data_IF_178203892994
#
_entry.id   IF_178203892994
#
_cell.length_a   1.000
_cell.length_b   1.000
_cell.length_c   1.000
_cell.angle_alpha   90.00
_cell.angle_beta   90.00
_cell.angle_gamma   90.00
#
_symmetry.space_group_name_H-M   'P 1'
#
loop_
_entity.id
_entity.type
_entity.pdbx_description
1 polymer ?
#
# COMPACT_ATOMS: atom_id res chain seq x y z
N UNK A 1 24.32 9.10 -25.73
CA UNK A 1 25.44 9.14 -24.38
C UNK A 1 24.66 10.00 -23.14
N UNK A 2 23.91 11.37 -23.42
CA UNK A 2 23.27 12.26 -22.18
C UNK A 2 21.86 10.96 -21.76
N UNK A 3 21.48 10.71 -22.82
CA UNK A 3 19.98 10.17 -22.38
C UNK A 3 19.98 9.36 -21.39
N UNK A 4 20.94 8.17 -21.21
CA UNK A 4 21.28 7.32 -20.18
C UNK A 4 22.18 7.52 -18.44
N UNK A 5 22.50 9.10 -18.61
CA UNK A 5 22.83 9.62 -17.63
C UNK A 5 21.88 10.44 -17.14
N UNK A 6 21.01 11.06 -17.75
CA UNK A 6 20.05 11.43 -16.99
C UNK A 6 19.31 10.77 -16.61
N UNK A 7 18.66 9.41 -16.96
CA UNK A 7 17.87 8.27 -16.83
C UNK A 7 18.26 7.48 -15.50
N UNK A 8 19.77 7.35 -15.33
CA UNK A 8 20.43 6.75 -13.87
C UNK A 8 19.99 7.93 -12.94
N UNK A 9 20.57 8.81 -13.21
CA UNK A 9 20.18 10.39 -12.33
C UNK A 9 19.04 10.42 -11.86
N UNK A 10 17.80 10.43 -12.50
CA UNK A 10 16.52 10.15 -11.90
C UNK A 10 16.10 8.93 -11.07
N UNK A 11 16.32 8.02 -11.67
CA UNK A 11 16.28 6.68 -10.89
C UNK A 11 16.85 7.01 -9.73
N UNK A 12 17.85 7.23 -8.88
CA UNK A 12 18.72 7.72 -8.34
C UNK A 12 18.14 8.47 -7.18
N UNK A 13 17.64 9.61 -7.89
CA UNK A 13 16.96 10.23 -6.77
C UNK A 13 15.26 10.17 -6.51
N UNK A 14 14.87 9.19 -7.22
CA UNK A 14 13.58 8.40 -7.07
C UNK A 14 13.70 7.35 -5.88
N UNK A 15 14.88 6.92 -5.90
CA UNK A 15 15.03 5.92 -5.22
C UNK A 15 15.21 6.77 -3.13
N UNK A 16 16.18 7.78 -3.48
CA UNK A 16 16.51 8.27 -2.36
C UNK A 16 15.16 9.13 -2.17
N UNK A 17 14.51 9.86 -2.48
CA UNK A 17 13.37 10.33 -1.93
C UNK A 17 12.30 9.82 -1.48
N UNK A 18 12.34 8.14 -2.13
CA UNK A 18 11.24 7.24 -1.35
C UNK A 18 11.72 6.43 -0.51
N UNK A 19 13.03 6.55 -0.22
CA UNK A 19 13.72 5.58 1.16
C UNK A 19 13.44 6.48 2.02
N UNK A 20 13.40 7.85 1.85
CA UNK A 20 13.75 8.90 3.25
C UNK A 20 12.13 9.41 3.37
N UNK A 21 11.04 9.44 2.31
CA UNK A 21 9.29 9.35 2.29
C UNK A 21 9.03 7.86 3.38
N UNK A 22 9.71 6.77 2.83
CA UNK A 22 9.11 5.81 3.23
C UNK A 22 9.22 6.18 5.25
N UNK A 23 10.46 6.12 5.11
CA UNK A 23 11.04 6.26 6.72
C UNK A 23 9.88 6.87 7.93
N UNK A 24 9.79 8.47 6.76
CA UNK A 24 8.83 9.07 7.84
C UNK A 24 7.76 8.19 7.96
N UNK A 25 7.09 7.82 7.03
CA UNK A 25 6.21 7.33 7.23
C UNK A 25 6.04 5.95 7.98
N UNK A 26 6.79 5.44 8.36
CA UNK A 26 7.30 4.50 9.34
C UNK A 26 6.79 4.66 10.01
N UNK A 27 7.73 6.04 11.13
CA UNK A 27 7.77 6.84 12.16
C UNK A 27 6.54 7.39 12.97
N UNK A 28 5.54 7.49 11.56
CA UNK A 28 4.40 8.81 12.23
C UNK A 28 2.90 7.41 11.24
N UNK A 29 2.99 7.50 9.80
CA UNK A 29 1.56 6.75 9.61
C UNK A 29 1.42 5.65 10.16
N UNK A 30 2.54 4.80 10.00
CA UNK A 30 2.18 3.01 9.93
C UNK A 30 2.84 2.81 11.56
N UNK A 31 3.24 3.31 12.44
CA UNK A 31 3.37 3.02 13.64
C UNK A 31 2.69 1.80 14.32
N UNK A 32 1.37 2.39 14.03
CA UNK A 32 0.37 1.37 14.34
C UNK A 32 -0.04 -0.04 13.78
N UNK A 33 0.63 -0.57 12.82
CA UNK A 33 -0.18 -1.18 11.26
C UNK A 33 1.45 -2.18 11.14
N UNK A 34 2.47 -1.94 11.80
CA UNK A 34 3.94 -2.69 11.94
C UNK A 34 4.40 -3.15 13.35
N UNK A 35 4.79 -4.22 13.33
CA UNK A 35 5.39 -4.52 14.55
C UNK A 35 6.91 -3.58 14.53
N UNK A 36 6.92 -3.97 15.99
CA UNK A 36 8.62 -3.11 15.90
C UNK A 36 9.46 -3.76 15.50
N UNK A 37 9.95 -5.04 15.81
CA UNK A 37 10.71 -5.62 14.37
C UNK A 37 10.47 -5.31 12.89
N UNK A 38 9.30 -5.25 12.55
CA UNK A 38 9.17 -5.29 10.75
C UNK A 38 9.57 -3.51 10.98
N UNK A 39 9.68 -2.54 11.51
CA UNK A 39 9.70 -1.72 11.77
C UNK A 39 11.49 -1.54 11.40
N UNK A 40 11.83 -2.11 12.39
CA UNK A 40 13.61 -2.06 12.96
C UNK A 40 14.59 -2.65 11.79
N UNK A 41 14.22 -4.01 11.08
CA UNK A 41 14.37 -4.63 10.01
C UNK A 41 14.05 -3.57 8.78
N UNK A 42 12.89 -2.89 8.60
CA UNK A 42 12.73 -2.27 7.18
C UNK A 42 13.20 -0.90 7.26
N UNK A 43 13.48 -0.05 8.43
CA UNK A 43 14.69 0.89 8.57
C UNK A 43 16.09 0.58 8.67
N UNK A 44 16.67 -0.26 9.18
CA UNK A 44 17.84 -0.81 8.87
C UNK A 44 18.25 -0.54 7.46
N UNK A 45 17.09 -1.70 7.02
CA UNK A 45 17.14 -1.73 4.88
C UNK A 45 16.96 -0.39 4.16
N UNK A 46 16.25 0.60 4.68
CA UNK A 46 16.73 2.06 4.14
C UNK A 46 18.12 2.48 4.11
N UNK A 47 18.20 2.36 5.33
CA UNK A 47 19.60 2.68 5.81
C UNK A 47 20.66 2.42 4.61
N UNK A 48 20.54 0.89 5.06
CA UNK A 48 21.66 0.26 3.62
C UNK A 48 21.83 0.74 2.75
N UNK A 49 20.43 0.83 2.41
CA UNK A 49 20.23 1.42 0.40
C UNK A 49 20.85 2.71 0.45
N UNK A 50 20.30 3.71 1.14
CA UNK A 50 20.86 4.72 1.07
C UNK A 50 22.89 4.86 1.62
N UNK A 51 23.09 3.90 2.67
CA UNK A 51 24.69 3.95 2.44
C UNK A 51 25.12 3.34 0.90
N UNK A 52 24.67 2.31 0.47
CA UNK A 52 24.95 2.02 -0.67
C UNK A 52 24.72 3.16 -1.79
N UNK A 53 24.06 3.77 -1.69
CA UNK A 53 23.89 5.27 -2.68
C UNK A 53 25.11 6.30 -2.76
N UNK A 54 25.59 6.60 -1.62
CA UNK A 54 26.47 6.96 -1.13
C UNK A 54 27.82 6.88 -1.14
N UNK A 55 27.99 5.24 -1.52
CA UNK A 55 28.98 4.29 -1.79
C UNK A 55 29.41 4.05 -3.44
N UNK A 56 28.90 2.54 -3.46
CA UNK A 56 28.76 2.05 -4.80
C UNK A 56 27.55 2.59 -6.02
N UNK A 57 26.92 2.95 -5.10
CA UNK A 57 25.78 3.62 -5.87
C UNK A 57 25.31 4.39 -7.38
N UNK A 58 26.75 5.57 -7.03
CA UNK A 58 26.27 6.91 -7.60
C UNK A 58 26.53 6.91 -8.91
N UNK A 59 26.90 5.90 -9.51
CA UNK A 59 27.01 5.96 -11.04
C UNK A 59 26.51 4.37 -12.00
N UNK A 60 25.53 3.93 -10.97
CA UNK A 60 25.03 2.55 -11.32
C UNK A 60 23.72 2.41 -12.28
N UNK A 61 23.68 1.56 -13.02
CA UNK A 61 22.69 1.27 -14.20
C UNK A 61 21.20 1.85 -13.53
N UNK A 62 20.82 2.21 -14.43
CA UNK A 62 18.72 2.26 -13.77
C UNK A 62 18.64 1.42 -13.63
N UNK A 63 19.15 -0.14 -14.30
CA UNK A 63 18.43 -1.29 -13.96
C UNK A 63 18.45 -1.94 -12.41
N UNK A 64 20.02 -1.30 -12.02
CA UNK A 64 20.39 -1.67 -10.26
C UNK A 64 19.18 -0.97 -9.37
N UNK A 65 19.03 0.52 -9.83
CA UNK A 65 18.35 1.03 -9.05
C UNK A 65 16.82 0.66 -8.95
N UNK A 66 16.07 0.00 -9.93
CA UNK A 66 14.91 -0.51 -10.12
C UNK A 66 14.83 -1.70 -9.33
N UNK A 67 16.55 -2.70 -9.65
CA UNK A 67 16.14 -3.53 -8.69
C UNK A 67 16.10 -3.62 -7.14
N UNK A 68 17.00 -2.52 -6.61
CA UNK A 68 16.83 -2.43 -5.41
C UNK A 68 15.75 -1.73 -4.85
N UNK A 69 14.92 -0.64 -5.44
CA UNK A 69 13.59 -0.36 -5.46
C UNK A 69 12.32 -1.59 -4.78
N UNK A 70 12.33 -2.40 -5.98
CA UNK A 70 11.70 -3.30 -6.10
C UNK A 70 11.55 -4.25 -4.40
N UNK A 71 13.42 -4.71 -4.21
CA UNK A 71 13.49 -5.22 -2.78
C UNK A 71 13.36 -4.34 -1.86
N UNK A 72 12.70 -2.87 -1.27
CA UNK A 72 12.14 -1.78 -0.53
C UNK A 72 10.79 -2.06 -0.96
N UNK A 73 9.95 -2.54 -1.80
CA UNK A 73 8.54 -2.58 -1.94
C UNK A 73 8.18 -3.51 -1.42
N UNK A 74 9.12 -4.77 -1.72
CA UNK A 74 8.51 -6.02 -1.46
C UNK A 74 8.22 -6.29 0.05
N UNK A 75 9.06 -5.30 1.02
CA UNK A 75 8.90 -5.08 2.37
C UNK A 75 8.19 -3.92 2.79
N UNK A 76 7.86 -2.78 2.09
CA UNK A 76 7.20 -1.11 2.17
C UNK A 76 5.24 -1.48 1.51
N UNK A 77 5.63 -2.17 0.92
CA UNK A 77 4.09 -2.47 0.17
C UNK A 77 2.76 -3.19 1.62
N UNK A 78 3.33 -4.73 1.58
CA UNK A 78 2.49 -5.28 2.90
C UNK A 78 2.18 -4.06 3.97
N UNK A 79 2.91 -2.94 4.29
CA UNK A 79 2.81 -1.99 5.70
C UNK A 79 1.49 -1.03 4.72
N UNK A 80 1.87 -0.50 3.95
CA UNK A 80 0.95 0.11 3.27
C UNK A 80 -0.20 -0.26 2.86
N UNK A 81 -0.42 -1.71 2.85
CA UNK A 81 -1.58 -2.39 2.45
C UNK A 81 -2.44 -2.71 3.59
N UNK A 82 -1.42 -3.00 4.82
CA UNK A 82 -2.49 -3.08 6.34
C UNK A 82 -3.06 -1.29 6.47
N UNK A 83 -1.99 -0.66 6.61
CA UNK A 83 -2.68 1.14 6.97
C UNK A 83 -4.13 1.10 5.39
N UNK A 84 -3.67 0.81 4.13
CA UNK A 84 -4.69 1.32 3.34
C UNK A 84 -5.65 0.43 4.09
N UNK A 85 -6.18 -0.80 4.08
CA UNK A 85 -7.28 -1.55 4.75
C UNK A 85 -8.06 -1.38 5.67
N UNK A 86 -7.06 -0.80 7.08
CA UNK A 86 -7.26 -0.20 7.96
C UNK A 86 -8.56 1.04 8.21
N UNK A 87 -8.41 1.80 6.86
CA UNK A 87 -9.29 3.23 6.69
C UNK A 87 -10.16 2.44 5.68
N UNK A 88 -10.30 1.26 4.75
CA UNK A 88 -10.76 1.27 3.69
C UNK A 88 -12.63 0.47 4.63
N UNK A 89 -11.53 -0.75 5.06
CA UNK A 89 -12.39 -1.32 5.73
C UNK A 89 -13.54 -1.09 6.16
N UNK A 90 -13.93 -0.06 6.98
CA UNK A 90 -15.33 1.13 7.60
C UNK A 90 -16.14 1.09 6.29
N UNK A 91 -15.57 1.63 5.24
CA UNK A 91 -16.47 2.06 4.29
C UNK A 91 -17.04 0.50 3.33
N UNK A 92 -16.18 -0.52 3.18
CA UNK A 92 -16.58 -1.73 2.61
C UNK A 92 -17.79 -1.89 3.82
N UNK A 93 -17.69 -2.29 5.20
CA UNK A 93 -18.59 -2.36 5.70
C UNK A 93 -19.78 -1.64 5.38
N UNK A 94 -19.88 -1.03 5.63
CA UNK A 94 -20.89 0.27 5.39
C UNK A 94 -21.84 0.31 4.11
N UNK A 95 -20.82 -0.34 2.89
CA UNK A 95 -21.18 -0.22 1.89
C UNK A 95 -22.38 -1.87 1.84
N UNK A 96 -21.31 -2.92 1.98
CA UNK A 96 -22.03 -4.02 2.70
C UNK A 96 -23.63 -4.22 3.17
N UNK A 97 -23.40 -3.33 4.58
CA UNK A 97 -24.72 -3.09 4.78
C UNK A 97 -25.90 -2.68 4.73
N UNK A 98 -25.47 -1.77 3.85
CA UNK A 98 -26.20 -0.88 2.90
C UNK A 98 -27.07 -1.68 1.68
N UNK A 99 -26.28 -2.36 1.15
CA UNK A 99 -26.57 -3.83 -0.19
C UNK A 99 -27.54 -4.43 0.64
N UNK A 100 -27.03 -5.11 2.05
CA UNK A 100 -28.26 -6.12 2.67
C UNK A 100 -29.03 -5.11 2.94
N UNK A 101 -29.31 -4.12 3.81
CA UNK A 101 -30.56 -3.29 4.07
C UNK A 101 -31.65 -3.19 2.92
N UNK A 102 -30.93 -2.88 1.45
CA UNK A 102 -31.88 -2.86 0.33
C UNK A 102 -32.35 -3.80 -0.18
N UNK A 103 -32.03 -4.91 -0.09
CA UNK A 103 -31.87 -6.35 -0.38
C UNK A 103 -33.12 -6.46 0.53
N UNK A 104 -32.94 -6.46 2.20
CA UNK A 104 -34.15 -6.71 2.91
C UNK A 104 -35.38 -5.44 2.62
N UNK A 105 -35.27 -4.35 2.25
CA UNK A 105 -36.46 -3.73 2.02
C UNK A 105 -36.86 -3.69 0.81
N UNK A 106 -36.12 -4.75 -0.41
CA UNK A 106 -37.37 -4.77 -1.88
C UNK A 106 -37.77 -6.10 -1.34
N UNK A 107 -37.03 -7.39 -0.80
CA UNK A 107 -37.76 -8.14 -0.24
C UNK A 107 -38.68 -8.17 0.68
N UNK A 108 -39.05 -7.14 1.42
CA UNK A 108 -39.95 -6.63 2.58
C UNK A 108 -41.14 -5.69 1.59
N UNK A 109 -40.60 -5.30 0.51
CA UNK A 109 -41.86 -4.34 -0.31
C UNK A 109 -42.86 -5.30 -0.81
N UNK A 110 -43.70 -4.91 -1.09
CA UNK A 110 -45.42 -5.03 -1.49
C UNK A 110 -45.36 -5.16 -2.67
N UNK A 111 -43.99 -5.55 -3.78
CA UNK A 111 -43.64 -5.31 -5.21
C UNK A 111 -43.86 -7.30 -5.67
N UNK A 112 -44.64 -6.77 -6.67
CA UNK A 112 -45.39 -8.47 -7.45
C UNK A 112 -44.07 -9.15 -7.47
N UNK A 113 -42.84 -8.34 -7.57
CA UNK A 113 -41.75 -9.20 -8.40
C UNK A 113 -41.11 -10.23 -7.04
N UNK A 114 -41.41 -9.96 -5.52
CA UNK A 114 -41.38 -10.44 -4.77
C UNK A 114 -42.16 -11.22 -4.13
N UNK A 115 -43.33 -11.19 -4.43
CA UNK A 115 -44.84 -12.31 -4.04
C UNK A 115 -44.57 -13.88 -3.39
N UNK A 116 -43.55 -14.35 -4.96
CA UNK A 116 -43.23 -15.64 -4.68
C UNK A 116 -42.26 -15.88 -3.68
N UNK A 117 -41.85 -14.90 -2.80
CA UNK A 117 -41.27 -15.00 -1.19
C UNK A 117 -41.29 -15.31 -0.14
N UNK A 118 -41.64 -16.96 0.58
CA UNK A 118 -42.62 -16.59 1.65
C UNK A 118 -42.69 -15.76 2.70
N UNK A 119 -43.47 -15.22 3.36
CA UNK A 119 -43.29 -14.35 4.62
C UNK A 119 -42.31 -15.32 6.13
N UNK A 120 -41.84 -16.70 6.10
CA UNK A 120 -40.77 -17.17 6.49
C UNK A 120 -39.26 -17.39 6.11
N UNK A 121 -39.46 -16.61 5.02
CA UNK A 121 -38.13 -16.50 4.45
C UNK A 121 -37.74 -15.02 4.09
N UNK A 122 -38.70 -14.50 4.29
CA UNK A 122 -38.37 -12.75 4.18
C UNK A 122 -37.83 -12.46 5.77
#
# INVERSE_FOLDING_TARGET
>A
MYTSHITSFISANHLVVSSFTTNIKLHDKYQEFVTDSEREEFSSKLQGVEGWLYEDGEDETKGVYIAKFEELKKQGDPIKERYKESFERGSIIDQLAYCINSYKEDVMSNDPKFDHIELADK
#
